data_IF_635469202705
#
_entry.id   IF_635469202705
#
_cell.length_a   1.000
_cell.length_b   1.000
_cell.length_c   1.000
_cell.angle_alpha   90.00
_cell.angle_beta   90.00
_cell.angle_gamma   90.00
#
_symmetry.space_group_name_H-M   'P 1'
#
loop_
_entity.id
_entity.type
_entity.pdbx_description
1 polymer ?
#
# COMPACT_ATOMS: atom_id res chain seq x y z
N UNK A 1 15.64 29.20 -7.80
CA UNK A 1 15.19 28.98 -7.20
C UNK A 1 15.23 28.06 -6.24
N UNK A 2 15.20 27.51 -5.20
CA UNK A 2 15.15 26.81 -4.24
C UNK A 2 14.64 25.34 -4.54
N UNK A 3 14.89 23.87 -4.31
CA UNK A 3 14.20 22.52 -4.48
C UNK A 3 13.09 22.26 -3.36
N UNK A 4 11.65 22.94 -3.77
CA UNK A 4 10.58 22.88 -3.31
C UNK A 4 10.25 21.53 -2.53
N UNK A 5 10.81 20.56 -2.61
CA UNK A 5 10.50 19.18 -1.64
C UNK A 5 11.77 18.95 -0.80
N UNK A 6 11.35 19.25 0.43
CA UNK A 6 12.59 18.78 1.49
C UNK A 6 12.49 17.67 1.87
N UNK A 7 13.63 16.82 2.45
CA UNK A 7 13.50 15.65 2.66
C UNK A 7 13.10 15.61 3.98
N UNK A 8 12.50 14.92 4.20
CA UNK A 8 11.89 14.35 5.75
C UNK A 8 12.66 13.06 6.23
N UNK A 9 13.55 13.28 7.50
CA UNK A 9 14.20 12.03 7.97
C UNK A 9 13.37 11.20 8.61
N UNK A 10 13.61 9.65 8.94
CA UNK A 10 13.02 8.67 9.19
C UNK A 10 12.50 8.75 10.77
N UNK A 11 12.99 9.59 11.68
CA UNK A 11 13.09 9.81 12.59
C UNK A 11 11.77 11.23 12.91
N UNK A 12 11.58 12.10 12.03
CA UNK A 12 10.80 12.79 12.41
C UNK A 12 9.21 12.03 11.29
N UNK A 13 9.39 11.07 10.75
CA UNK A 13 8.10 10.37 10.23
C UNK A 13 6.75 10.79 11.20
N UNK A 14 6.84 10.29 12.58
CA UNK A 14 6.23 10.19 13.86
C UNK A 14 5.21 11.70 13.33
N UNK A 15 5.72 13.00 13.47
CA UNK A 15 5.30 14.04 13.55
C UNK A 15 4.34 14.47 12.22
N UNK A 16 4.81 14.09 10.84
CA UNK A 16 3.99 14.10 9.81
C UNK A 16 2.75 12.43 9.77
N UNK A 17 3.25 11.54 10.25
CA UNK A 17 1.96 10.45 10.49
C UNK A 17 0.68 11.21 11.86
N UNK A 18 1.21 12.00 12.68
CA UNK A 18 0.04 12.41 13.57
C UNK A 18 -0.46 13.95 13.04
N UNK A 19 0.27 14.51 11.51
CA UNK A 19 -0.70 15.64 10.81
C UNK A 19 -2.03 14.37 9.98
N UNK A 20 -1.24 13.57 9.36
CA UNK A 20 -2.38 12.72 8.95
C UNK A 20 -3.58 12.27 9.54
N UNK A 21 -3.17 11.66 10.43
CA UNK A 21 -4.28 11.35 11.76
C UNK A 21 -5.39 12.44 11.92
N UNK A 22 -4.75 13.72 11.53
CA UNK A 22 -6.59 14.83 11.79
C UNK A 22 -7.22 14.56 10.69
N UNK A 23 -6.80 14.06 9.56
CA UNK A 23 -7.92 14.09 8.54
C UNK A 23 -8.02 12.87 8.28
N UNK A 24 -8.69 11.97 8.93
CA UNK A 24 -9.27 10.34 9.17
C UNK A 24 -10.29 10.21 8.45
N UNK A 25 -10.31 9.64 7.53
CA UNK A 25 -9.68 7.87 7.42
C UNK A 25 -9.05 8.42 6.24
N UNK A 26 -9.20 9.56 5.54
CA UNK A 26 -8.25 9.71 4.15
C UNK A 26 -7.33 9.94 4.37
N UNK A 27 -6.46 9.95 5.34
CA UNK A 27 -4.72 10.10 5.71
C UNK A 27 -4.46 8.51 5.97
N UNK A 28 -5.36 7.59 6.29
CA UNK A 28 -4.64 6.02 6.42
C UNK A 28 -3.93 5.89 5.65
N UNK A 29 -3.80 5.79 4.35
CA UNK A 29 -2.75 5.61 3.39
C UNK A 29 -1.31 6.22 3.26
N UNK A 30 -1.65 7.47 3.49
CA UNK A 30 -0.32 8.06 4.33
C UNK A 30 0.51 7.96 5.20
N UNK A 31 -0.25 7.59 6.38
CA UNK A 31 -0.03 7.16 7.91
C UNK A 31 0.42 5.67 7.57
N UNK A 32 0.00 5.09 7.03
CA UNK A 32 0.40 3.12 7.24
C UNK A 32 1.52 2.96 5.95
N UNK A 33 1.59 4.07 5.18
CA UNK A 33 2.63 3.97 3.98
C UNK A 33 4.25 4.14 5.12
N UNK A 34 3.77 5.54 5.67
CA UNK A 34 5.35 5.83 6.45
C UNK A 34 5.40 4.75 7.76
N UNK A 35 4.26 4.18 8.51
CA UNK A 35 5.20 3.25 9.26
C UNK A 35 5.29 2.05 9.06
N UNK A 36 4.46 1.68 7.65
CA UNK A 36 5.02 0.36 7.24
C UNK A 36 6.77 0.16 6.64
N UNK A 37 6.64 1.67 5.46
CA UNK A 37 8.46 1.96 5.62
C UNK A 37 9.27 1.82 6.45
N UNK A 38 8.81 2.25 7.92
CA UNK A 38 9.94 2.48 9.01
C UNK A 38 9.57 1.32 9.45
N UNK A 39 8.81 0.02 9.88
CA UNK A 39 8.63 -1.42 10.06
C UNK A 39 9.82 -2.34 9.12
N UNK A 40 9.72 -2.11 7.95
CA UNK A 40 10.65 -2.40 6.67
C UNK A 40 12.11 -2.18 6.75
N UNK A 41 12.38 -0.92 7.14
CA UNK A 41 13.95 -0.76 7.21
C UNK A 41 14.50 -1.26 8.60
N UNK A 42 13.47 -0.81 9.63
CA UNK A 42 13.92 -1.30 11.23
C UNK A 42 14.56 -3.12 11.49
N UNK A 43 13.88 -3.62 9.88
CA UNK A 43 13.28 -5.34 10.01
C UNK A 43 14.68 -5.30 8.97
N UNK A 44 15.43 -4.71 9.11
CA UNK A 44 16.87 -4.64 7.88
C UNK A 44 16.78 -4.74 6.17
N UNK A 45 15.71 -4.14 6.23
CA UNK A 45 15.37 -4.37 4.25
C UNK A 45 15.06 -2.83 4.00
N UNK A 46 16.07 -2.09 3.94
CA UNK A 46 16.51 -0.86 3.13
C UNK A 46 15.75 -0.87 1.45
N UNK A 47 15.47 -0.78 1.21
CA UNK A 47 14.84 -0.34 0.00
C UNK A 47 14.70 0.85 -0.90
N UNK A 48 15.06 1.77 -0.55
CA UNK A 48 15.55 3.05 -1.00
C UNK A 48 14.28 4.09 -0.93
N UNK A 49 12.88 3.51 0.09
CA UNK A 49 12.08 4.52 0.13
C UNK A 49 12.46 5.95 0.77
N UNK A 50 12.21 6.96 0.45
CA UNK A 50 12.89 8.52 0.63
C UNK A 50 11.21 9.33 0.73
N UNK A 51 11.28 10.20 2.15
CA UNK A 51 9.57 11.34 2.05
C UNK A 51 9.86 12.42 2.14
N UNK A 52 9.60 13.00 1.28
CA UNK A 52 9.75 14.38 1.27
C UNK A 52 8.30 15.51 1.82
N UNK A 53 8.80 16.85 2.39
CA UNK A 53 7.53 17.60 2.27
C UNK A 53 7.36 18.97 1.79
N UNK A 54 6.34 19.31 0.90
CA UNK A 54 6.92 20.46 0.36
C UNK A 54 6.93 21.91 0.95
N UNK A 55 7.74 22.61 0.76
CA UNK A 55 8.54 23.56 1.46
C UNK A 55 8.94 23.59 2.95
N UNK A 56 8.92 22.25 3.55
CA UNK A 56 9.46 21.61 4.87
C UNK A 56 8.36 22.14 5.68
N UNK A 57 6.81 22.29 5.44
CA UNK A 57 5.84 22.30 6.23
C UNK A 57 5.06 20.97 6.04
N UNK A 58 4.47 20.38 7.36
CA UNK A 58 4.21 18.66 7.34
C UNK A 58 2.58 19.11 6.65
N UNK A 59 2.47 20.43 6.63
CA UNK A 59 1.28 20.19 6.55
C UNK A 59 0.26 20.39 5.01
N UNK A 60 1.81 20.98 4.20
CA UNK A 60 1.45 20.73 2.76
C UNK A 60 1.85 19.27 2.34
N UNK A 61 1.93 18.17 2.81
CA UNK A 61 1.44 16.84 2.37
C UNK A 61 2.80 15.95 2.28
N UNK A 62 2.84 14.80 1.89
CA UNK A 62 3.93 13.84 1.40
C UNK A 62 3.79 13.56 0.40
N UNK A 63 5.36 13.68 -0.36
CA UNK A 63 5.46 13.19 -1.49
C UNK A 63 6.81 11.94 -1.07
N UNK A 64 6.55 11.26 -1.18
CA UNK A 64 7.62 9.89 -1.36
C UNK A 64 7.95 9.11 -2.73
N UNK A 65 9.69 9.01 -2.92
CA UNK A 65 9.78 7.89 -4.02
C UNK A 65 10.14 7.12 -3.15
N UNK A 66 9.68 6.04 -4.33
CA UNK A 66 10.19 4.67 -4.32
C UNK A 66 10.42 3.72 -5.14
N UNK A 67 12.32 3.74 -5.49
CA UNK A 67 12.78 3.37 -6.82
C UNK A 67 12.82 2.41 -6.66
N UNK A 68 12.39 1.45 -7.51
CA UNK A 68 12.87 0.20 -7.81
C UNK A 68 13.06 -0.45 -8.52
N UNK A 69 14.46 -0.42 -9.61
CA UNK A 69 15.04 -0.78 -10.70
C UNK A 69 14.22 0.89 -11.74
N UNK A 70 13.51 -0.26 -12.65
CA UNK A 70 12.33 0.72 -13.53
C UNK A 70 11.28 0.86 -13.13
N UNK A 71 10.92 0.47 -11.77
CA UNK A 71 9.34 0.95 -11.13
C UNK A 71 9.98 1.82 -10.61
N UNK A 72 9.09 2.94 -10.91
CA UNK A 72 8.99 4.52 -10.40
C UNK A 72 8.00 4.48 -10.11
N UNK A 73 7.65 5.03 -8.27
CA UNK A 73 6.78 4.64 -7.69
C UNK A 73 7.06 6.28 -6.77
N UNK A 74 5.32 7.09 -6.85
CA UNK A 74 5.82 8.41 -6.29
C UNK A 74 4.25 8.33 -5.85
N UNK A 75 4.67 8.74 -4.56
CA UNK A 75 3.50 8.45 -3.68
C UNK A 75 3.29 10.09 -3.19
N UNK A 76 2.01 10.56 -3.43
CA UNK A 76 1.58 12.06 -3.32
C UNK A 76 0.42 11.55 -2.29
N UNK A 77 -0.16 12.18 -1.10
CA UNK A 77 -0.63 12.02 -0.46
C UNK A 77 -0.76 13.97 0.51
N UNK A 78 -2.18 14.36 0.75
CA UNK A 78 -2.32 15.87 1.29
C UNK A 78 -3.41 15.67 2.22
N UNK A 79 -2.71 16.57 3.58
CA UNK A 79 -3.37 16.09 4.47
C UNK A 79 -5.10 17.16 4.97
N UNK A 80 -5.22 17.94 3.77
CA UNK A 80 -6.27 19.11 3.46
C UNK A 80 -6.82 19.00 2.21
N UNK A 81 -8.26 19.90 1.99
CA UNK A 81 -8.40 19.76 0.38
C UNK A 81 -7.76 21.00 -0.54
N UNK A 82 -7.27 21.85 0.09
CA UNK A 82 -6.62 22.93 -0.60
C UNK A 82 -5.06 22.16 -0.72
N UNK A 83 -4.97 22.07 -2.44
CA UNK A 83 -3.97 21.41 -3.27
C UNK A 83 -2.74 22.19 -3.67
N UNK A 84 -2.94 23.74 -3.10
CA UNK A 84 -2.08 24.76 -4.37
C UNK A 84 -0.76 24.72 -4.15
N UNK A 85 -0.65 24.32 -2.86
CA UNK A 85 1.17 24.14 -1.92
C UNK A 85 1.92 23.02 -2.59
N UNK A 86 1.29 22.08 -2.42
CA UNK A 86 1.80 20.74 -3.32
C UNK A 86 1.78 20.73 -4.83
N UNK A 87 0.71 20.73 -5.16
CA UNK A 87 0.88 21.23 -6.54
C UNK A 87 1.80 22.02 -7.25
N UNK A 88 2.55 23.20 -6.62
CA UNK A 88 3.50 24.50 -6.80
C UNK A 88 4.59 23.16 -6.44
N UNK A 89 4.99 22.61 -5.70
CA UNK A 89 5.96 22.32 -5.43
C UNK A 89 6.37 21.12 -6.24
N UNK A 90 5.22 19.95 -6.55
CA UNK A 90 5.56 19.06 -7.85
C UNK A 90 5.35 19.50 -8.45
N UNK A 91 4.90 20.93 -9.53
CA UNK A 91 5.14 21.48 -10.59
C UNK A 91 6.87 22.09 -10.37
N UNK A 92 7.14 22.09 -9.89
CA UNK A 92 8.72 23.01 -9.93
C UNK A 92 9.91 21.93 -9.18
N UNK A 93 9.70 21.17 -8.42
CA UNK A 93 11.09 20.01 -7.90
C UNK A 93 11.38 19.29 -9.16
N UNK A 94 12.54 18.87 -8.67
CA UNK A 94 13.63 18.71 -9.96
C UNK A 94 14.09 17.00 -9.47
N UNK A 95 13.54 16.30 -8.10
CA UNK A 95 13.55 15.47 -7.74
C UNK A 95 12.78 14.50 -8.16
N UNK A 96 11.49 14.87 -9.29
CA UNK A 96 10.44 13.75 -9.90
C UNK A 96 10.97 13.83 -11.31
N UNK A 97 11.46 12.44 -12.03
CA UNK A 97 11.64 12.74 -13.47
C UNK A 97 10.12 12.27 -14.06
N UNK A 98 9.23 13.56 -14.46
CA UNK A 98 8.03 13.58 -15.23
C UNK A 98 8.28 12.69 -16.70
N UNK A 99 9.49 12.74 -16.78
CA UNK A 99 10.05 11.95 -18.74
C UNK A 99 10.01 10.58 -18.79
N UNK A 100 10.23 9.53 -17.56
CA UNK A 100 10.12 8.33 -17.60
C UNK A 100 8.98 8.15 -17.33
N UNK A 101 8.42 6.51 -17.18
CA UNK A 101 7.07 6.12 -16.99
C UNK A 101 7.42 6.14 -15.14
N UNK A 102 6.10 6.47 -15.00
CA UNK A 102 6.05 6.31 -13.24
C UNK A 102 4.46 6.00 -13.15
N UNK A 103 3.96 5.57 -11.48
CA UNK A 103 3.08 5.13 -10.97
C UNK A 103 2.82 6.19 -9.73
N UNK A 104 1.40 6.55 -9.47
CA UNK A 104 0.96 7.55 -8.61
C UNK A 104 0.18 6.82 -7.77
N UNK A 105 0.17 5.41 -6.66
CA UNK A 105 -0.64 4.59 -6.26
C UNK A 105 -1.35 5.39 -5.01
N UNK A 106 -2.54 5.09 -4.66
CA UNK A 106 -3.86 5.30 -4.12
C UNK A 106 -3.78 6.78 -3.75
N UNK A 107 -4.41 7.29 -4.66
CA UNK A 107 -4.59 9.29 -4.28
C UNK A 107 -6.29 8.96 -4.29
N UNK A 108 -6.32 9.80 -2.98
CA UNK A 108 -7.48 10.23 -2.70
C UNK A 108 -8.16 11.21 -3.28
N UNK A 109 -9.62 11.70 -3.96
CA UNK A 109 -10.02 12.67 -4.81
C UNK A 109 -8.86 13.90 -4.52
N UNK A 110 -8.46 14.45 -3.81
CA UNK A 110 -8.15 15.91 -3.39
C UNK A 110 -6.77 15.75 -4.84
N UNK A 111 -5.98 14.70 -3.96
CA UNK A 111 -5.04 14.27 -4.88
C UNK A 111 -4.86 14.20 -6.13
N UNK A 112 -5.86 13.09 -6.37
CA UNK A 112 -5.80 12.81 -7.85
C UNK A 112 -6.39 13.97 -8.55
N UNK A 113 -7.20 15.07 -8.15
CA UNK A 113 -7.47 16.13 -8.87
C UNK A 113 -6.36 16.94 -9.19
N UNK A 114 -5.22 16.91 -8.24
CA UNK A 114 -4.04 18.02 -8.71
C UNK A 114 -3.36 17.22 -9.23
N UNK A 115 -3.37 15.68 -9.82
CA UNK A 115 -2.71 15.05 -10.40
C UNK A 115 -3.20 15.53 -11.75
N UNK A 116 -4.33 15.25 -11.91
CA UNK A 116 -4.93 15.54 -13.42
C UNK A 116 -4.16 16.70 -13.70
N UNK A 117 -4.26 17.87 -13.15
CA UNK A 117 -4.06 19.60 -13.48
C UNK A 117 -2.70 19.17 -13.61
N UNK A 118 -1.79 18.43 -13.32
CA UNK A 118 -0.22 18.50 -13.45
C UNK A 118 -0.07 17.21 -14.73
N UNK A 119 -0.71 16.76 -14.89
CA UNK A 119 -0.38 15.45 -15.98
C UNK A 119 -1.30 16.40 -17.35
N UNK A 120 -2.11 17.18 -17.57
CA UNK A 120 -2.20 17.96 -18.19
C UNK A 120 -1.41 19.11 -18.92
N UNK A 121 -1.05 19.61 -17.58
CA UNK A 121 0.08 21.07 -17.83
C UNK A 121 1.12 20.57 -18.56
N UNK A 122 1.48 19.27 -18.01
CA UNK A 122 2.80 18.30 -18.44
C UNK A 122 2.50 17.95 -20.01
N UNK A 123 1.46 17.91 -20.51
CA UNK A 123 1.28 17.11 -21.60
C UNK A 123 1.09 15.42 -21.31
N UNK A 124 0.90 14.75 -20.52
CA UNK A 124 1.27 13.84 -20.33
C UNK A 124 -0.06 12.25 -20.66
N UNK A 125 -1.59 13.46 -20.41
CA UNK A 125 -2.82 12.98 -20.63
C UNK A 125 -2.63 11.34 -21.52
N UNK A 126 -2.09 11.55 -23.32
CA UNK A 126 -2.17 10.44 -24.02
C UNK A 126 -1.68 9.62 -23.63
N UNK A 127 -0.81 9.60 -22.16
CA UNK A 127 0.35 8.35 -21.62
C UNK A 127 -0.35 7.62 -20.02
N UNK A 128 -1.53 8.50 -20.12
CA UNK A 128 -1.89 8.10 -18.52
C UNK A 128 -3.14 7.03 -18.93
N UNK A 129 -3.07 6.27 -17.69
CA UNK A 129 -3.94 5.01 -17.74
C UNK A 129 -4.59 5.28 -15.78
N UNK A 130 -5.80 5.42 -15.77
CA UNK A 130 -6.17 5.46 -14.39
C UNK A 130 -6.90 4.62 -14.14
N UNK A 131 -6.80 3.66 -12.72
CA UNK A 131 -7.67 2.69 -12.21
C UNK A 131 -8.44 3.11 -11.01
N UNK A 132 -9.54 2.46 -10.79
CA UNK A 132 -10.35 3.10 -9.38
C UNK A 132 -10.28 1.76 -8.44
N UNK A 133 -9.79 1.84 -7.25
CA UNK A 133 -10.20 0.81 -6.05
C UNK A 133 -10.98 1.24 -4.84
N UNK A 134 -12.03 0.68 -4.76
CA UNK A 134 -12.63 0.72 -3.36
C UNK A 134 -11.78 0.39 -2.08
N UNK A 135 -11.72 1.72 -1.05
CA UNK A 135 -11.07 1.04 -0.10
C UNK A 135 -11.83 0.85 1.05
N UNK A 136 -10.91 -0.11 1.77
CA UNK A 136 -11.78 -1.04 2.89
C UNK A 136 -10.73 -1.16 3.88
N UNK A 137 -11.58 -0.33 5.07
CA UNK A 137 -10.62 -0.38 6.84
C UNK A 137 -11.60 -0.52 7.66
N UNK A 138 -10.27 -1.21 8.81
CA UNK A 138 -11.26 -1.21 10.48
C UNK A 138 -11.02 0.03 11.44
N UNK A 139 -12.13 0.87 11.77
CA UNK A 139 -11.85 1.67 12.96
C UNK A 139 -11.87 1.42 14.04
N UNK A 140 -11.88 0.61 14.44
CA UNK A 140 -11.67 -0.25 15.71
C UNK A 140 -10.77 -1.48 15.55
N UNK A 141 -10.23 -1.67 16.73
CA UNK A 141 -9.09 -2.56 16.80
C UNK A 141 -9.82 -3.94 16.53
N UNK A 142 -9.56 -4.77 15.49
CA UNK A 142 -10.08 -5.53 15.36
C UNK A 142 -9.76 -6.94 16.16
N UNK A 143 -11.20 -7.57 16.53
CA UNK A 143 -10.81 -8.95 17.26
C UNK A 143 -11.53 -9.86 16.90
N UNK A 144 -11.46 -11.10 15.65
CA UNK A 144 -11.77 -11.87 15.36
C UNK A 144 -11.89 -13.22 16.45
N UNK A 145 -13.38 -13.99 16.71
CA UNK A 145 -13.02 -15.04 17.33
C UNK A 145 -12.67 -16.03 16.20
N UNK A 146 -11.40 -16.90 16.21
CA UNK A 146 -10.72 -17.50 15.60
C UNK A 146 -10.17 -18.67 16.19
N UNK A 147 -10.14 -20.04 16.41
CA UNK A 147 -9.49 -20.94 16.53
C UNK A 147 -8.71 -21.78 15.01
N UNK A 148 -7.43 -22.25 15.07
CA UNK A 148 -7.33 -23.05 13.97
C UNK A 148 -7.73 -24.41 14.53
N UNK A 149 -8.27 -25.27 13.51
CA UNK A 149 -8.50 -26.63 13.25
C UNK A 149 -7.26 -27.25 13.33
N UNK A 150 -6.98 -28.65 13.76
CA UNK A 150 -6.28 -29.36 14.39
C UNK A 150 -5.20 -29.86 12.82
N UNK A 151 -4.06 -30.03 12.71
CA UNK A 151 -3.00 -30.04 11.78
C UNK A 151 -2.64 -28.51 11.08
N UNK A 152 -3.40 -27.26 11.68
CA UNK A 152 -3.09 -25.95 10.81
C UNK A 152 -2.35 -25.23 11.67
N UNK A 153 -1.39 -24.23 10.42
CA UNK A 153 -0.36 -23.82 11.43
C UNK A 153 -0.59 -22.21 10.82
N UNK A 154 -0.74 -20.92 11.23
CA UNK A 154 -0.45 -19.28 10.62
C UNK A 154 0.50 -19.37 11.40
N UNK A 155 1.73 -18.74 10.63
CA UNK A 155 2.80 -18.08 10.72
C UNK A 155 3.28 -17.48 9.31
N UNK A 156 4.82 -16.75 10.10
CA UNK A 156 5.62 -15.65 8.60
C UNK A 156 5.54 -16.43 7.56
N UNK A 157 5.61 -16.55 5.81
CA UNK A 157 5.51 -16.98 4.78
C UNK A 157 7.76 -17.08 5.23
N UNK A 158 7.97 -18.21 4.57
CA UNK A 158 9.14 -18.26 4.35
C UNK A 158 9.81 -17.79 3.14
N UNK A 159 11.21 -17.92 2.93
CA UNK A 159 11.51 -17.31 1.63
C UNK A 159 11.31 -18.19 0.63
N UNK A 160 11.33 -19.61 0.66
CA UNK A 160 10.98 -20.42 -0.39
C UNK A 160 9.62 -20.38 -0.68
N UNK A 161 8.71 -19.52 -0.06
CA UNK A 161 7.23 -19.67 -0.49
C UNK A 161 6.59 -18.05 -1.47
N UNK A 162 8.04 -17.31 -1.62
CA UNK A 162 7.84 -16.21 -2.75
C UNK A 162 7.66 -16.40 -3.95
N UNK A 163 8.02 -17.87 -4.26
CA UNK A 163 7.96 -18.33 -5.61
C UNK A 163 6.46 -18.44 -6.19
N UNK A 164 6.06 -19.08 -5.16
CA UNK A 164 4.42 -19.68 -4.99
C UNK A 164 3.80 -18.42 -5.46
N UNK A 165 3.81 -17.03 -4.63
CA UNK A 165 2.98 -16.37 -4.23
C UNK A 165 3.25 -15.08 -5.87
N UNK A 166 4.39 -15.33 -6.18
CA UNK A 166 4.91 -14.86 -7.64
C UNK A 166 4.18 -15.41 -8.76
N UNK A 167 4.56 -16.84 -8.86
CA UNK A 167 3.93 -17.70 -9.82
C UNK A 167 1.93 -17.72 -10.07
N UNK A 168 1.97 -17.36 -8.84
CA UNK A 168 0.12 -17.07 -9.09
C UNK A 168 -0.28 -15.76 -9.18
N UNK A 169 0.36 -14.55 -9.11
CA UNK A 169 -0.04 -13.24 -9.10
C UNK A 169 0.03 -12.80 -10.60
N UNK A 170 -1.75 -12.37 -10.73
CA UNK A 170 -1.67 -12.10 -12.57
C UNK A 170 -1.03 -11.23 -12.68
N UNK A 171 0.33 -10.16 -12.25
CA UNK A 171 0.61 -8.89 -12.09
C UNK A 171 2.04 -8.91 -12.61
N UNK A 172 2.59 -10.36 -12.15
CA UNK A 172 4.25 -10.84 -12.29
C UNK A 172 4.83 -10.12 -12.88
N UNK A 173 6.20 -9.61 -12.78
CA UNK A 173 6.70 -8.52 -13.53
C UNK A 173 8.16 -9.29 -13.06
N UNK A 174 9.37 -9.01 -13.85
CA UNK A 174 10.43 -9.53 -13.37
C UNK A 174 11.19 -9.00 -12.01
N UNK A 175 11.03 -8.18 -11.50
CA UNK A 175 10.72 -8.03 -9.97
C UNK A 175 10.54 -8.24 -8.96
N UNK A 176 9.09 -8.97 -9.76
CA UNK A 176 7.87 -9.00 -8.09
C UNK A 176 8.56 -10.62 -7.47
N UNK A 177 9.20 -11.14 -8.29
CA UNK A 177 9.97 -12.26 -6.98
C UNK A 177 10.60 -11.45 -5.80
N UNK A 178 11.39 -10.20 -6.22
CA UNK A 178 12.41 -9.98 -4.97
C UNK A 178 11.40 -8.86 -4.50
N UNK A 179 10.75 -8.23 -4.54
CA UNK A 179 9.11 -7.95 -4.16
C UNK A 179 8.61 -8.86 -2.88
N UNK A 180 7.97 -10.04 -2.87
CA UNK A 180 7.56 -10.57 -2.26
C UNK A 180 8.47 -11.11 -1.11
N UNK A 181 9.67 -11.55 -1.32
CA UNK A 181 11.49 -11.81 -0.44
C UNK A 181 11.58 -10.32 0.61
N UNK A 182 11.28 -9.36 -0.11
CA UNK A 182 11.30 -8.51 0.68
C UNK A 182 10.24 -8.19 1.62
N UNK A 183 8.99 -8.34 1.49
CA UNK A 183 8.32 -8.37 2.06
C UNK A 183 7.88 -9.72 3.22
N UNK A 184 8.55 -10.76 2.94
CA UNK A 184 8.91 -11.54 3.39
C UNK A 184 10.25 -11.52 4.85
N UNK A 185 10.98 -11.17 4.40
CA UNK A 185 12.13 -10.00 4.77
C UNK A 185 11.70 -9.31 6.37
N UNK A 186 10.70 -8.88 5.93
CA UNK A 186 10.42 -7.48 6.92
C UNK A 186 9.44 -8.34 7.36
N UNK A 187 8.82 -9.21 7.94
CA UNK A 187 8.14 -10.18 8.46
C UNK A 187 6.47 -9.27 8.04
N UNK A 188 6.34 -8.98 6.72
CA UNK A 188 4.84 -8.61 6.44
C UNK A 188 4.19 -9.99 5.53
N UNK A 189 4.76 -11.39 4.86
CA UNK A 189 4.16 -12.30 4.63
C UNK A 189 3.27 -13.22 5.66
N UNK A 190 2.43 -13.70 5.36
CA UNK A 190 1.92 -14.46 6.48
C UNK A 190 0.81 -15.46 5.96
N UNK A 191 1.14 -17.20 6.29
CA UNK A 191 0.94 -18.04 5.69
C UNK A 191 -0.52 -19.00 6.21
N UNK A 192 -0.60 -19.87 5.63
CA UNK A 192 -2.10 -20.65 6.41
C UNK A 192 -1.19 -22.40 5.68
N UNK A 193 -0.79 -23.29 6.78
CA UNK A 193 -0.33 -24.21 6.46
C UNK A 193 -0.95 -25.46 6.93
N UNK A 194 -1.45 -26.25 6.00
CA UNK A 194 -2.14 -27.77 6.51
C UNK A 194 -0.91 -28.74 6.22
N UNK A 195 -0.63 -29.24 7.60
CA UNK A 195 0.22 -30.69 7.43
C UNK A 195 1.77 -30.10 6.87
N UNK A 196 1.98 -28.52 6.91
CA UNK A 196 3.40 -28.42 6.82
C UNK A 196 3.33 -27.74 5.06
N UNK A 197 2.04 -27.86 4.58
CA UNK A 197 1.86 -27.53 2.93
C UNK A 197 1.26 -26.18 3.21
N UNK A 198 2.04 -25.04 2.01
CA UNK A 198 0.78 -23.70 2.09
C UNK A 198 0.25 -23.59 1.29
N UNK A 199 -1.28 -23.66 2.06
CA UNK A 199 -2.85 -23.81 1.18
C UNK A 199 -3.12 -22.19 1.14
N UNK A 200 -3.09 -21.47 1.58
CA UNK A 200 -3.47 -19.75 1.46
C UNK A 200 -2.71 -19.16 2.12
N UNK A 201 -2.33 -17.37 1.63
CA UNK A 201 -1.93 -16.39 2.24
C UNK A 201 -2.16 -15.22 1.95
N UNK A 202 -1.64 -14.23 2.71
CA UNK A 202 -1.55 -12.65 2.32
C UNK A 202 -0.88 -12.09 2.77
N UNK A 203 -0.08 -10.60 2.28
CA UNK A 203 0.63 -10.05 2.73
C UNK A 203 -0.03 -8.75 2.95
N UNK A 204 1.25 -7.73 4.12
CA UNK A 204 0.72 -6.72 3.74
C UNK A 204 1.97 -5.61 3.31
N UNK A 205 1.39 -5.28 2.17
CA UNK A 205 1.91 -4.36 1.27
C UNK A 205 3.00 -3.05 1.68
N UNK A 206 4.03 -2.92 0.92
CA UNK A 206 4.34 -1.95 1.29
C UNK A 206 4.12 -0.33 2.30
N UNK A 207 2.69 -0.57 1.71
CA UNK A 207 2.17 1.03 1.74
C UNK A 207 1.43 0.16 2.98
N UNK A 208 1.50 -0.19 3.49
CA UNK A 208 0.67 -0.99 4.82
C UNK A 208 -0.84 -1.70 4.76
N UNK A 209 -1.28 -1.71 3.47
CA UNK A 209 -2.98 -2.61 2.75
C UNK A 209 -2.08 -3.67 2.67
N UNK A 210 -3.15 -4.39 2.96
CA UNK A 210 -3.06 -6.05 3.15
C UNK A 210 -3.74 -6.04 1.29
N UNK A 211 -3.16 -7.16 1.08
CA UNK A 211 -2.94 -7.57 -0.35
C UNK A 211 -2.44 -9.22 -0.52
N UNK A 212 -2.59 -9.10 -1.53
CA UNK A 212 -1.80 -10.40 -1.99
C UNK A 212 -2.37 -11.60 -1.65
N UNK A 213 -3.92 -11.52 -0.93
CA UNK A 213 -4.34 -12.53 -0.89
C UNK A 213 -5.02 -14.11 -1.82
N UNK A 214 -4.53 -15.27 -1.24
CA UNK A 214 -4.58 -16.05 -2.24
C UNK A 214 -4.54 -17.52 -1.34
N UNK A 215 -5.52 -18.05 -2.09
CA UNK A 215 -5.82 -19.66 -1.68
C UNK A 215 -6.07 -20.67 -2.92
N UNK A 216 -4.72 -21.52 -2.51
CA UNK A 216 -4.56 -22.69 -3.63
C UNK A 216 -5.71 -23.46 -3.96
N UNK A 217 -6.26 -23.60 -5.29
CA UNK A 217 -6.77 -23.79 -6.05
C UNK A 217 -8.03 -24.94 -5.47
N UNK A 218 -7.36 -26.32 -5.30
CA UNK A 218 -7.66 -27.40 -4.60
C UNK A 218 -8.53 -27.16 -3.22
N UNK A 219 -7.45 -25.72 -2.32
CA UNK A 219 -8.19 -25.55 -1.26
C UNK A 219 -9.49 -24.36 -1.14
N UNK A 220 -9.90 -24.07 -2.13
CA UNK A 220 -10.85 -22.78 -2.64
C UNK A 220 -12.26 -23.49 -1.84
N UNK A 221 -12.79 -21.95 -1.63
CA UNK A 221 -14.84 -22.16 -1.56
C UNK A 221 -14.92 -23.02 0.39
N UNK A 222 -13.87 -22.78 0.98
CA UNK A 222 -13.09 -23.93 2.08
C UNK A 222 -13.22 -23.11 3.33
N UNK A 223 -13.47 -21.79 3.17
CA UNK A 223 -13.60 -20.55 4.21
C UNK A 223 -12.13 -20.07 4.13
N UNK A 224 -11.30 -20.47 3.88
CA UNK A 224 -9.62 -20.64 4.16
C UNK A 224 -9.06 -19.05 4.21
N UNK A 225 -9.50 -18.44 2.81
CA UNK A 225 -9.00 -16.80 2.57
C UNK A 225 -9.81 -16.15 3.75
N UNK A 226 -11.02 -16.19 4.51
CA UNK A 226 -12.03 -15.44 5.52
C UNK A 226 -10.80 -15.61 6.38
N UNK A 227 -10.39 -16.82 6.90
CA UNK A 227 -9.38 -17.43 8.26
C UNK A 227 -8.30 -16.90 7.75
N UNK A 228 -7.96 -16.33 7.28
CA UNK A 228 -6.55 -15.68 6.76
C UNK A 228 -6.57 -14.28 7.26
N UNK A 229 -7.62 -13.64 6.78
CA UNK A 229 -7.84 -12.34 6.91
C UNK A 229 -8.23 -11.95 8.14
N UNK A 230 -9.04 -12.83 8.80
CA UNK A 230 -9.22 -12.92 10.23
C UNK A 230 -8.26 -12.86 10.93
N UNK A 231 -6.98 -14.18 10.73
CA UNK A 231 -5.55 -13.95 11.53
C UNK A 231 -5.07 -12.95 11.16
N UNK A 232 -4.36 -12.08 9.88
CA UNK A 232 -3.98 -11.28 9.97
C UNK A 232 -4.23 -9.79 10.63
N UNK A 233 -5.47 -9.70 10.76
CA UNK A 233 -6.45 -8.47 11.15
C UNK A 233 -6.26 -8.38 12.98
N UNK A 234 -6.19 -9.56 13.18
CA UNK A 234 -6.07 -9.86 14.68
C UNK A 234 -4.64 -9.59 15.17
N UNK A 235 -3.47 -10.09 14.15
CA UNK A 235 -2.32 -9.65 14.52
C UNK A 235 -1.73 -8.41 14.41
N UNK A 236 -2.23 -7.82 13.18
CA UNK A 236 -2.12 -6.27 12.99
C UNK A 236 -2.59 -5.66 14.34
N UNK A 237 -4.12 -5.46 14.36
CA UNK A 237 -4.26 -4.66 15.88
C UNK A 237 -3.70 -5.40 16.88
N UNK A 238 -3.18 -7.00 17.26
CA UNK A 238 -2.43 -6.48 18.46
C UNK A 238 -0.77 -6.14 18.64
N UNK A 239 -0.09 -6.06 17.22
CA UNK A 239 0.64 -5.16 17.11
C UNK A 239 0.08 -3.27 16.87
N UNK A 240 -1.03 -2.67 17.30
CA UNK A 240 -1.52 -1.66 17.41
C UNK A 240 -0.87 -1.02 15.80
N UNK A 241 -1.27 -1.79 14.62
CA UNK A 241 -1.60 -1.53 13.43
C UNK A 241 -2.94 -1.53 12.82
N UNK A 242 -3.09 -0.27 12.17
CA UNK A 242 -4.34 -0.30 11.05
C UNK A 242 -4.28 -1.22 10.08
N UNK A 243 -6.14 -1.92 10.03
CA UNK A 243 -6.18 -2.44 8.92
C UNK A 243 -6.77 -1.81 7.74
N UNK A 244 -5.95 -2.03 6.64
CA UNK A 244 -6.45 -1.48 5.12
C UNK A 244 -6.56 -2.45 4.35
N UNK A 245 -7.09 -2.40 3.26
CA UNK A 245 -7.25 -2.64 1.74
C UNK A 245 -7.83 -1.87 0.79
N UNK A 246 -7.22 -2.48 -0.29
CA UNK A 246 -7.73 -1.69 -1.28
C UNK A 246 -8.19 -2.74 -2.59
N UNK A 247 -9.30 -2.39 -2.89
CA UNK A 247 -9.90 -3.75 -3.85
C UNK A 247 -10.23 -2.58 -5.84
N UNK A 248 -9.72 -3.55 -6.41
CA UNK A 248 -9.98 -2.94 -7.84
C UNK A 248 -11.47 -3.26 -7.96
N UNK A 249 -11.81 -2.61 -8.23
CA UNK A 249 -13.42 -2.63 -8.85
C UNK A 249 -14.11 -3.77 -9.96
N UNK A 250 -14.65 -4.45 -9.67
CA UNK A 250 -15.07 -5.81 -10.25
C UNK A 250 -14.38 -6.72 -9.62
N UNK A 251 -13.55 -6.99 -8.55
CA UNK A 251 -13.18 -7.86 -8.06
C UNK A 251 -14.52 -8.57 -6.84
N UNK A 252 -15.58 -8.77 -7.28
CA UNK A 252 -16.53 -9.13 -6.05
C UNK A 252 -16.38 -10.06 -4.95
N UNK A 253 -15.25 -11.12 -5.46
CA UNK A 253 -14.56 -12.52 -4.33
C UNK A 253 -14.55 -11.36 -3.15
N UNK A 254 -13.32 -10.64 -3.62
CA UNK A 254 -12.74 -9.66 -2.54
C UNK A 254 -13.31 -8.92 -1.80
N UNK A 255 -14.38 -8.27 -2.30
CA UNK A 255 -15.29 -7.28 -1.91
C UNK A 255 -16.28 -7.62 -0.90
N UNK A 256 -16.85 -9.10 -1.34
CA UNK A 256 -18.01 -9.70 -0.40
C UNK A 256 -17.20 -10.22 0.89
N UNK A 257 -15.90 -10.56 0.97
CA UNK A 257 -15.25 -10.97 1.98
C UNK A 257 -14.70 -9.28 2.52
N UNK A 258 -14.71 -8.59 2.18
CA UNK A 258 -14.55 -7.25 3.36
C UNK A 258 -15.94 -7.19 3.65
N UNK A 259 -16.77 -7.10 2.92
CA UNK A 259 -18.29 -6.70 4.06
C UNK A 259 -18.69 -7.78 4.74
N UNK A 260 -18.28 -9.18 4.34
CA UNK A 260 -18.95 -10.27 5.54
C UNK A 260 -17.62 -10.11 6.82
N UNK A 261 -16.96 -9.54 6.50
CA UNK A 261 -16.05 -9.46 8.26
C UNK A 261 -16.41 -7.58 8.78
N UNK A 262 -16.86 -7.19 8.05
CA UNK A 262 -17.67 -5.66 8.63
C UNK A 262 -16.32 -4.75 7.91
N UNK A 263 -15.82 -5.26 7.40
CA UNK A 263 -14.35 -3.60 7.00
C UNK A 263 -15.82 -2.74 6.79
N UNK A 264 -15.47 -1.32 7.04
CA UNK A 264 -15.90 0.06 6.76
C UNK A 264 -15.27 0.22 5.34
N UNK A 265 -16.42 0.44 4.03
CA UNK A 265 -15.90 1.09 2.89
C UNK A 265 -15.42 2.73 3.07
N UNK A 266 -15.25 2.85 2.40
CA UNK A 266 -14.64 4.46 2.62
C UNK A 266 -14.65 4.92 0.93
N UNK A 267 -14.32 6.33 0.77
CA UNK A 267 -13.95 7.08 -0.81
C UNK A 267 -13.00 6.16 -1.42
N UNK A 268 -13.12 6.17 -2.55
CA UNK A 268 -12.30 5.11 -3.58
C UNK A 268 -11.17 5.80 -3.84
N UNK A 269 -10.36 5.15 -4.28
CA UNK A 269 -8.68 5.96 -4.58
C UNK A 269 -7.95 5.55 -6.07
N UNK A 270 -7.42 6.53 -6.78
CA UNK A 270 -7.27 6.18 -7.94
C UNK A 270 -5.55 6.04 -8.14
N UNK A 271 -5.20 5.00 -8.54
CA UNK A 271 -3.54 4.52 -9.43
C UNK A 271 -3.67 4.83 -11.04
N UNK A 272 -2.80 5.80 -10.90
CA UNK A 272 -2.33 6.66 -12.06
C UNK A 272 -0.95 6.17 -12.59
N UNK A 273 -1.35 5.72 -13.62
CA UNK A 273 0.21 5.15 -14.14
C UNK A 273 0.69 6.01 -15.73
N UNK A 274 1.75 6.62 -15.57
CA UNK A 274 2.14 7.35 -17.10
C UNK A 274 3.07 6.03 -17.61
N UNK A 275 2.73 5.72 -18.57
CA UNK A 275 3.91 4.72 -19.42
C UNK A 275 4.27 5.75 -20.45
N UNK A 276 5.52 5.83 -20.50
CA UNK A 276 6.34 6.66 -21.88
C UNK A 276 6.60 5.47 -22.75
N UNK A 277 6.59 5.62 -23.60
CA UNK A 277 7.26 4.77 -24.68
C UNK A 277 8.84 5.36 -25.27
#
# INVERSE_FOLDING_TARGET
>A
MSEPLVFLPMERWGELKSVFKSDWPRGISAYTTLDTAEHIVNNGADYGFKAYVPFGDLTNGLVALNVKGTFYEVVVQCPKDDTTVLEDALMRTKLIDWNRSFHIPFTPKNVSDLMKRIITKKNLSSFTTITVTDTFYYNETPNFNVSLPSGFKFELLRMEDAQIADDTWPHKHPGSVWYFKLLIKAKLGYGLYKNNELIAWCYVKEMGALGHLYVVENHRRKGYGELVLKLISNTLAKEGKFVLAFCVVGNEGAKRLYQKLEFIQDEPVEWITVVRK
#
